data_IF_803215628108
#
_entry.id   IF_803215628108
#
_cell.length_a   1.000
_cell.length_b   1.000
_cell.length_c   1.000
_cell.angle_alpha   90.00
_cell.angle_beta   90.00
_cell.angle_gamma   90.00
#
_symmetry.space_group_name_H-M   'P 1'
#
loop_
_entity.id
_entity.type
_entity.pdbx_description
1 polymer ?
#
# COMPACT_ATOMS: atom_id res chain seq x y z
N UNK A 1 19.64 -5.49 -2.89
CA UNK A 1 18.18 -6.01 -2.31
C UNK A 1 17.77 -4.57 -0.89
N UNK A 2 17.20 -4.06 -1.78
CA UNK A 2 16.15 -3.22 -0.68
C UNK A 2 15.64 -3.99 0.00
N UNK A 3 15.94 -3.86 1.69
CA UNK A 3 15.12 -4.64 2.32
C UNK A 3 13.33 -4.09 2.15
N UNK A 4 12.31 -4.62 1.97
CA UNK A 4 11.01 -3.88 2.08
C UNK A 4 10.75 -3.30 3.27
N UNK A 5 10.39 -2.34 3.79
CA UNK A 5 10.20 -1.16 4.69
C UNK A 5 8.59 -1.50 5.50
N UNK A 6 7.74 -2.49 4.45
CA UNK A 6 6.50 -3.30 5.35
C UNK A 6 6.37 -5.01 4.95
N UNK A 7 5.69 -5.13 5.71
CA UNK A 7 5.47 -6.62 5.20
C UNK A 7 3.87 -6.93 4.85
N UNK A 8 3.90 -8.33 4.64
CA UNK A 8 2.17 -8.92 4.22
C UNK A 8 1.41 -9.03 5.79
N UNK A 9 0.27 -8.59 5.67
CA UNK A 9 -0.18 -8.83 7.15
C UNK A 9 -0.65 -6.93 7.70
N UNK A 10 0.18 -6.18 7.39
CA UNK A 10 0.30 -4.65 8.23
C UNK A 10 -0.88 -4.02 7.71
N UNK A 11 -1.93 -3.08 7.89
CA UNK A 11 -2.57 -2.37 7.64
C UNK A 11 -1.81 -1.37 7.58
N UNK A 12 -1.73 -0.41 6.33
CA UNK A 12 -1.30 1.06 6.14
C UNK A 12 -2.39 2.02 5.99
N UNK A 13 -2.16 3.27 5.24
CA UNK A 13 -2.97 4.51 5.18
C UNK A 13 -2.21 4.30 3.56
N UNK A 14 -2.89 4.52 2.71
CA UNK A 14 -2.71 4.98 1.28
C UNK A 14 -2.64 6.27 0.95
N UNK A 15 -1.56 6.92 0.99
CA UNK A 15 -1.22 8.44 0.79
C UNK A 15 -1.92 8.82 -0.77
N UNK A 16 -2.81 9.92 -0.61
CA UNK A 16 -3.48 10.05 -1.32
C UNK A 16 -2.97 10.36 -2.85
N UNK A 17 -3.12 9.58 -4.09
CA UNK A 17 -2.48 9.25 -4.94
C UNK A 17 -3.40 10.50 -6.02
N UNK A 18 -2.95 11.09 -6.37
CA UNK A 18 -3.03 13.26 -6.64
C UNK A 18 -3.81 12.30 -8.22
N UNK A 19 -3.39 11.13 -8.93
CA UNK A 19 -3.25 10.38 -10.16
C UNK A 19 -4.80 9.32 -9.89
N UNK A 20 -5.53 9.28 -8.76
CA UNK A 20 -6.45 8.67 -8.46
C UNK A 20 -7.65 9.16 -7.69
N UNK A 21 -8.42 10.07 -7.78
CA UNK A 21 -9.54 10.40 -7.20
C UNK A 21 -10.28 9.95 -6.92
N UNK A 22 -11.14 9.14 -7.88
CA UNK A 22 -12.01 8.57 -8.57
C UNK A 22 -11.86 6.55 -7.53
N UNK A 23 -12.48 6.77 -6.34
CA UNK A 23 -12.10 5.36 -6.16
C UNK A 23 -11.28 4.78 -4.72
N UNK A 24 -10.73 6.13 -3.98
CA UNK A 24 -9.89 5.56 -3.31
C UNK A 24 -10.72 5.15 -1.79
N UNK A 25 -10.78 4.12 -1.14
CA UNK A 25 -11.87 4.36 0.29
C UNK A 25 -10.87 4.79 1.26
N UNK A 26 -11.16 5.76 1.94
CA UNK A 26 -10.98 6.21 2.72
C UNK A 26 -10.54 5.29 3.74
N UNK A 27 -9.52 5.34 4.54
CA UNK A 27 -9.36 4.24 5.41
C UNK A 27 -8.05 3.24 5.33
N UNK A 28 -7.97 2.36 6.31
CA UNK A 28 -6.73 1.15 6.24
C UNK A 28 -7.03 0.07 5.09
N UNK A 29 -5.67 0.18 4.18
CA UNK A 29 -5.03 -0.71 3.47
C UNK A 29 -4.46 -1.73 4.22
N UNK A 30 -4.59 -3.04 3.89
CA UNK A 30 -3.60 -4.08 4.50
C UNK A 30 -3.09 -4.90 3.55
N UNK A 31 -1.34 -5.11 3.62
CA UNK A 31 -0.64 -5.32 2.87
C UNK A 31 -1.20 -6.84 2.69
N UNK A 32 -1.56 -7.30 1.19
CA UNK A 32 -1.73 -8.53 1.23
C UNK A 32 -0.29 -9.24 0.65
N UNK A 33 0.45 -8.71 -0.51
CA UNK A 33 1.53 -9.37 -0.84
C UNK A 33 2.86 -8.43 -1.10
N UNK A 34 4.03 -8.36 -0.14
CA UNK A 34 5.30 -7.79 -0.98
C UNK A 34 5.21 -8.55 -2.52
N UNK A 35 5.78 -7.36 -3.79
CA UNK A 35 6.28 -7.66 -4.84
C UNK A 35 7.78 -7.80 -4.67
N UNK A 36 8.39 -8.53 -5.67
CA UNK A 36 9.83 -8.63 -5.60
C UNK A 36 10.12 -7.54 -6.63
N UNK A 37 11.23 -6.79 -5.82
CA UNK A 37 11.65 -5.59 -6.31
C UNK A 37 12.18 -5.48 -7.55
N UNK A 38 11.79 -4.97 -8.69
CA UNK A 38 12.48 -5.24 -9.80
C UNK A 38 12.78 -3.37 -10.42
N UNK A 39 12.05 -2.65 -9.38
CA UNK A 39 12.79 -0.81 -9.48
C UNK A 39 13.33 -0.67 -8.70
N UNK A 40 13.36 0.98 -8.36
CA UNK A 40 13.76 1.47 -7.34
C UNK A 40 13.70 1.37 -5.87
N UNK A 41 11.92 1.22 -6.04
CA UNK A 41 10.72 1.27 -4.75
C UNK A 41 10.17 -0.15 -4.52
N UNK A 42 10.22 -0.74 -3.42
CA UNK A 42 9.35 -1.46 -3.23
C UNK A 42 7.72 -1.95 -3.87
N UNK A 43 7.47 -2.49 -4.50
CA UNK A 43 5.90 -2.93 -4.74
C UNK A 43 4.82 -3.28 -3.54
N UNK A 44 4.03 -2.93 -2.97
CA UNK A 44 2.93 -3.91 -2.44
C UNK A 44 2.14 -3.99 -2.80
N UNK A 45 0.88 -4.76 -2.74
CA UNK A 45 -0.38 -5.40 -3.50
C UNK A 45 -0.96 -5.24 -1.56
N UNK A 46 -1.68 -4.00 -1.54
CA UNK A 46 -2.94 -3.74 -0.94
C UNK A 46 -4.35 -4.39 -1.10
N UNK A 47 -5.19 -4.58 -0.24
CA UNK A 47 -6.21 -4.58 -0.16
C UNK A 47 -7.18 -4.30 0.70
N UNK A 48 -8.35 -3.40 0.14
CA UNK A 48 -9.21 -2.46 1.62
C UNK A 48 -10.57 -3.52 0.94
N UNK A 49 -11.13 -2.85 2.77
CA UNK A 49 -12.41 -3.75 2.76
C UNK A 49 -13.33 -3.45 2.00
N UNK A 50 -13.68 -2.03 1.36
CA UNK A 50 -14.48 -1.48 0.75
C UNK A 50 -14.19 -2.21 -0.71
N UNK A 51 -13.04 -2.16 -1.03
CA UNK A 51 -12.94 -2.60 -2.23
C UNK A 51 -12.31 -3.90 -2.72
N UNK A 52 -13.40 -4.33 -3.64
CA UNK A 52 -13.60 -5.77 -3.93
C UNK A 52 -12.39 -5.90 -5.12
N UNK A 53 -11.05 -5.16 -5.17
CA UNK A 53 -9.80 -5.11 -5.54
C UNK A 53 -8.72 -4.77 -5.27
N UNK A 54 -8.02 -5.77 -5.30
CA UNK A 54 -6.08 -5.27 -5.05
C UNK A 54 -5.40 -4.13 -5.70
N UNK A 55 -5.30 -3.37 -4.96
CA UNK A 55 -4.20 -1.98 -5.43
C UNK A 55 -2.78 -2.30 -5.33
N UNK A 56 -1.96 -2.71 -6.34
CA UNK A 56 -0.12 -2.32 -6.37
C UNK A 56 0.07 -0.83 -6.15
N UNK A 57 0.32 -0.92 -5.05
CA UNK A 57 1.61 0.34 -4.53
C UNK A 57 2.64 0.19 -4.50
N UNK A 58 3.37 1.35 -4.69
CA UNK A 58 4.51 1.42 -4.17
C UNK A 58 4.87 2.50 -2.48
N UNK A 59 6.33 1.67 -1.79
CA UNK A 59 6.32 2.56 -0.71
C UNK A 59 6.09 4.05 -0.41
N UNK A 60 6.39 4.61 -1.25
CA UNK A 60 6.34 6.38 -1.23
C UNK A 60 4.85 6.37 -1.54
N UNK A 61 4.06 5.72 -1.86
CA UNK A 61 1.98 5.78 -1.91
C UNK A 61 2.04 5.26 -0.51
N UNK A 62 2.51 4.63 0.22
CA UNK A 62 2.30 4.51 1.74
C UNK A 62 2.53 4.74 2.76
N UNK A 63 1.97 5.39 3.98
CA UNK A 63 1.67 5.79 5.20
C UNK A 63 1.81 4.60 6.01
N UNK A 64 2.77 4.91 7.12
CA UNK A 64 2.19 3.76 8.63
C UNK A 64 1.01 4.86 9.32
N UNK A 65 0.05 4.00 10.20
CA UNK A 65 -1.22 4.64 10.77
C UNK A 65 0.04 5.07 11.90
N UNK A 66 -0.44 6.37 11.91
CA UNK A 66 0.75 7.44 13.06
C UNK A 66 0.09 6.24 14.72
N UNK A 67 0.74 5.38 15.44
CA UNK A 67 0.79 5.23 16.16
C UNK A 67 1.29 5.62 17.22
N UNK A 68 0.09 6.29 17.94
CA UNK A 68 0.09 7.43 19.15
C UNK A 68 -0.04 6.36 20.17
#
# INVERSE_FOLDING_TARGET
>A
MTAARFSAGQSLHLLRDLRSPKGQADGLYTIVRVMPNEGLEPSYRIKHDFEAFDRIVTESQLAEPERN
#
